data_IF_007044135181
#
_entry.id   IF_007044135181
#
_cell.length_a   1.000
_cell.length_b   1.000
_cell.length_c   1.000
_cell.angle_alpha   90.00
_cell.angle_beta   90.00
_cell.angle_gamma   90.00
#
_symmetry.space_group_name_H-M   'P 1'
#
loop_
_entity.id
_entity.type
_entity.pdbx_description
1 polymer ?
#
# COMPACT_ATOMS: atom_id res chain seq x y z
N UNK A 1 -1.07 -4.14 16.35
CA UNK A 1 -0.58 -3.99 15.52
C UNK A 1 0.60 -4.75 14.82
N UNK A 2 1.18 -4.60 13.19
CA UNK A 2 2.72 -5.07 12.91
C UNK A 2 2.75 -3.53 12.33
N UNK A 3 3.98 -2.93 12.00
CA UNK A 3 4.58 -1.33 11.08
C UNK A 3 5.77 -1.72 10.81
N UNK A 4 5.71 -2.18 9.18
CA UNK A 4 7.12 -1.61 8.38
C UNK A 4 7.18 -0.56 8.17
N UNK A 5 8.74 0.37 8.43
CA UNK A 5 9.39 1.39 7.81
C UNK A 5 10.81 1.14 7.41
N UNK A 6 10.67 1.69 6.28
CA UNK A 6 12.40 1.93 5.40
C UNK A 6 13.46 2.12 6.20
N UNK A 7 14.35 1.75 6.31
CA UNK A 7 15.49 2.27 6.66
C UNK A 7 16.14 3.63 5.49
N UNK A 8 15.46 3.67 4.76
CA UNK A 8 16.44 4.93 3.69
C UNK A 8 15.16 6.19 3.64
N UNK A 9 14.96 6.60 4.61
CA UNK A 9 14.06 7.59 4.70
C UNK A 9 14.23 8.59 3.70
N UNK A 10 14.10 9.64 2.80
CA UNK A 10 14.35 10.74 2.25
C UNK A 10 14.04 11.73 2.98
N UNK A 11 15.45 12.31 4.14
CA UNK A 11 15.26 13.14 4.69
C UNK A 11 14.72 14.77 4.17
N UNK A 12 14.41 14.74 3.47
CA UNK A 12 13.37 16.34 3.00
C UNK A 12 12.19 16.46 3.69
N UNK A 13 12.59 17.73 4.27
CA UNK A 13 11.28 18.20 5.45
C UNK A 13 9.91 18.32 4.68
N UNK A 14 8.87 17.69 5.25
CA UNK A 14 7.35 18.01 4.68
C UNK A 14 6.53 19.06 4.63
N UNK A 15 7.53 19.97 3.88
CA UNK A 15 6.90 21.19 3.24
C UNK A 15 6.10 21.18 2.39
N UNK A 16 5.01 21.13 2.56
CA UNK A 16 3.95 20.91 1.22
C UNK A 16 4.11 20.04 0.22
N UNK A 17 4.38 18.95 0.51
CA UNK A 17 4.10 17.53 -0.38
C UNK A 17 2.57 17.36 -0.35
N UNK A 18 2.51 16.40 -1.18
CA UNK A 18 1.39 15.24 -1.89
C UNK A 18 2.07 14.33 -1.36
N UNK A 19 1.21 13.39 -0.03
CA UNK A 19 1.31 12.08 -0.30
C UNK A 19 0.86 11.63 -0.48
N UNK A 20 0.64 10.39 -2.13
CA UNK A 20 -0.78 9.20 -1.83
C UNK A 20 -0.37 8.14 -1.67
N UNK A 21 -1.02 7.57 -0.73
CA UNK A 21 -1.02 6.14 -0.71
C UNK A 21 -2.30 5.33 -1.05
N UNK A 22 -1.84 4.57 -2.23
CA UNK A 22 -3.02 3.93 -2.70
C UNK A 22 -2.54 2.38 -2.16
N UNK A 23 -3.95 1.60 -2.28
CA UNK A 23 -4.21 0.70 -2.10
C UNK A 23 -5.22 0.12 -3.22
N UNK A 24 -4.65 -0.26 -4.37
CA UNK A 24 -5.84 -0.39 -5.34
C UNK A 24 -5.36 -0.90 -6.75
N UNK A 25 -5.58 -1.83 -7.73
CA UNK A 25 -5.51 -2.49 -8.73
C UNK A 25 -5.60 -2.14 -9.54
N UNK A 26 -6.46 -0.77 -10.07
CA UNK A 26 -7.30 -0.52 -11.23
C UNK A 26 -6.47 0.87 -11.99
N UNK A 27 -5.75 0.44 -12.94
CA UNK A 27 -5.10 1.61 -13.67
C UNK A 27 -5.83 2.62 -13.90
N UNK A 28 -6.97 3.37 -13.67
CA UNK A 28 -7.30 4.52 -13.98
C UNK A 28 -7.54 5.80 -12.36
N UNK A 29 -7.54 4.42 -11.76
CA UNK A 29 -7.64 4.57 -9.83
C UNK A 29 -6.14 5.41 -9.95
N UNK A 30 -5.12 5.24 -10.33
CA UNK A 30 -3.19 4.75 -9.77
C UNK A 30 -3.45 6.17 -10.73
N UNK A 31 -3.46 5.91 -12.19
CA UNK A 31 -3.06 6.81 -12.64
C UNK A 31 -4.13 8.33 -12.84
N UNK A 32 -5.10 8.35 -12.01
CA UNK A 32 -5.53 9.40 -11.56
C UNK A 32 -5.04 10.12 -10.57
N UNK A 33 -4.46 9.19 -9.18
CA UNK A 33 -3.91 10.05 -8.58
C UNK A 33 -2.70 10.47 -8.74
N UNK A 34 -2.13 10.17 -9.72
CA UNK A 34 -0.53 10.48 -9.90
C UNK A 34 -0.37 11.52 -10.90
N UNK A 35 -1.78 11.81 -11.95
CA UNK A 35 -2.08 12.92 -12.25
C UNK A 35 -2.08 14.41 -11.65
N UNK A 36 -3.06 13.32 -10.83
CA UNK A 36 -3.15 14.97 -9.42
C UNK A 36 -2.15 15.15 -8.77
N UNK A 37 -1.21 14.39 -8.63
CA UNK A 37 0.08 14.54 -7.91
C UNK A 37 1.22 15.73 -8.54
N UNK A 38 0.91 15.22 -9.49
CA UNK A 38 1.87 15.97 -11.08
C UNK A 38 1.50 17.34 -10.83
N UNK A 39 0.10 17.36 -11.28
CA UNK A 39 -0.65 18.83 -11.17
C UNK A 39 -1.12 19.62 -10.38
N UNK A 40 -0.59 19.26 -9.22
CA UNK A 40 -0.72 19.99 -7.78
C UNK A 40 -0.26 21.28 -7.53
N UNK A 41 0.76 21.61 -8.10
CA UNK A 41 2.02 23.08 -8.37
C UNK A 41 2.81 22.90 -7.08
N UNK A 42 2.86 21.00 -6.32
CA UNK A 42 3.94 20.89 -5.44
C UNK A 42 3.96 19.49 -5.78
N UNK A 43 5.82 18.89 -5.47
CA UNK A 43 6.14 17.80 -5.44
C UNK A 43 5.01 16.65 -5.23
N UNK A 44 4.77 15.98 -5.69
CA UNK A 44 3.79 14.99 -5.39
C UNK A 44 5.09 13.73 -5.20
N UNK A 45 4.22 12.68 -4.01
CA UNK A 45 5.13 11.46 -3.96
C UNK A 45 3.80 9.80 -3.85
N UNK A 46 4.18 8.80 -4.32
CA UNK A 46 3.53 7.78 -4.25
C UNK A 46 3.96 6.85 -3.99
N UNK A 47 3.23 6.50 -2.52
CA UNK A 47 3.83 5.25 -2.11
C UNK A 47 2.67 3.84 -2.28
N UNK A 48 3.17 2.48 -2.14
CA UNK A 48 2.46 1.16 -2.18
C UNK A 48 2.53 1.33 -0.24
N UNK A 49 1.53 0.89 -0.28
CA UNK A 49 1.05 0.70 1.26
C UNK A 49 0.16 -0.62 1.17
N UNK A 50 0.17 -1.41 1.66
CA UNK A 50 -0.60 -2.49 2.36
C UNK A 50 -1.08 -2.36 4.34
N UNK A 51 -2.53 -2.28 3.95
CA UNK A 51 -3.05 -2.57 5.26
C UNK A 51 -3.81 -3.87 5.22
N UNK A 52 -3.57 -4.93 6.40
CA UNK A 52 -4.26 -5.90 6.66
C UNK A 52 -4.88 -5.81 7.88
N UNK A 53 -6.43 -5.20 8.06
CA UNK A 53 -7.23 -5.65 8.93
C UNK A 53 -9.06 -5.77 8.81
N UNK A 54 -8.81 -6.91 7.54
CA UNK A 54 -10.05 -7.20 7.10
C UNK A 54 -10.66 -8.14 8.73
N UNK A 55 -10.11 -8.77 9.12
CA UNK A 55 -10.75 -9.50 10.10
C UNK A 55 -11.44 -8.70 11.53
N UNK A 56 -10.64 -7.55 11.66
CA UNK A 56 -11.61 -6.56 12.80
C UNK A 56 -13.18 -6.76 12.09
N UNK A 57 -13.25 -5.78 10.91
CA UNK A 57 -14.57 -5.56 10.59
C UNK A 57 -14.83 -6.16 9.03
N UNK A 58 -14.65 -7.81 8.36
CA UNK A 58 -14.87 -8.02 7.71
C UNK A 58 -15.93 -7.60 6.42
N UNK A 59 -15.92 -6.91 4.99
CA UNK A 59 -16.76 -6.55 4.18
C UNK A 59 -17.69 -7.45 4.13
N UNK A 60 -19.41 -7.09 3.78
CA UNK A 60 -20.33 -7.52 4.38
C UNK A 60 -19.92 -8.80 2.86
N UNK A 61 -20.44 -10.14 3.18
CA UNK A 61 -20.58 -10.99 1.93
C UNK A 61 -21.49 -10.96 0.81
N UNK A 62 -22.85 -10.33 0.73
CA UNK A 62 -23.49 -9.73 -0.09
C UNK A 62 -24.50 -8.58 0.64
N UNK A 63 -25.19 -8.33 -0.39
CA UNK A 63 -26.30 -7.18 -0.60
C UNK A 63 -27.15 -7.35 0.71
N UNK A 64 -26.95 -7.16 2.06
CA UNK A 64 -27.69 -7.35 3.20
C UNK A 64 -28.92 -6.45 3.35
N UNK A 65 -30.56 -7.23 3.30
CA UNK A 65 -31.50 -6.50 3.77
C UNK A 65 -31.47 -5.77 5.23
N UNK A 66 -31.83 -4.55 5.32
CA UNK A 66 -31.91 -3.77 6.42
C UNK A 66 -31.91 -4.30 7.88
N UNK A 67 -31.29 -4.39 9.07
CA UNK A 67 -31.22 -5.38 10.09
C UNK A 67 -30.12 -6.18 10.59
N UNK A 68 -29.80 -6.52 9.60
CA UNK A 68 -27.94 -7.55 10.33
C UNK A 68 -26.93 -6.75 10.74
N UNK A 69 -26.81 -7.42 11.47
CA UNK A 69 -25.37 -7.28 12.63
C UNK A 69 -24.25 -6.95 12.13
N UNK A 70 -23.56 -6.25 12.37
CA UNK A 70 -21.93 -6.26 12.12
C UNK A 70 -20.89 -7.08 12.71
N UNK A 71 -20.28 -8.02 11.86
CA UNK A 71 -19.33 -8.89 12.79
C UNK A 71 -18.33 -8.02 13.19
N UNK A 72 -17.55 -7.71 14.72
CA UNK A 72 -16.50 -6.99 14.91
C UNK A 72 -15.86 -7.86 15.71
N UNK A 73 -14.44 -8.09 15.63
CA UNK A 73 -13.97 -8.95 16.23
C UNK A 73 -12.39 -8.19 17.02
N UNK A 74 -11.76 -8.99 17.75
CA UNK A 74 -10.49 -8.39 18.12
C UNK A 74 -9.36 -9.20 17.59
N UNK A 75 -8.71 -9.09 16.46
CA UNK A 75 -7.39 -9.36 15.95
C UNK A 75 -6.12 -8.46 15.30
N UNK A 76 -5.22 -9.18 15.05
CA UNK A 76 -4.18 -8.42 14.86
C UNK A 76 -4.37 -7.76 13.51
N UNK A 77 -3.75 -6.55 13.51
CA UNK A 77 -3.43 -6.07 12.11
C UNK A 77 -2.14 -5.27 11.85
N UNK A 78 -1.96 -5.82 10.35
CA UNK A 78 -0.87 -4.91 10.07
C UNK A 78 -0.76 -3.79 9.14
N UNK A 79 0.56 -2.93 8.88
CA UNK A 79 0.22 -1.79 8.15
C UNK A 79 2.05 -1.98 7.56
N UNK A 80 2.35 -1.61 6.34
CA UNK A 80 3.60 -1.64 5.76
C UNK A 80 3.49 -0.01 4.55
N UNK A 81 4.71 0.15 4.37
CA UNK A 81 5.00 0.86 3.43
C UNK A 81 6.13 0.74 2.75
N UNK A 82 6.11 0.34 1.20
CA UNK A 82 7.02 0.40 0.71
C UNK A 82 7.87 1.62 -0.06
N UNK A 83 9.37 1.54 -0.84
CA UNK A 83 9.64 2.82 -1.43
C UNK A 83 8.45 2.98 -2.68
N UNK A 84 8.68 4.89 -3.02
CA UNK A 84 7.88 5.14 -4.48
C UNK A 84 9.12 4.47 -5.39
N UNK A 85 7.39 3.95 -6.00
CA UNK A 85 7.80 3.99 -7.13
C UNK A 85 7.54 4.60 -8.40
N UNK A 86 8.66 5.42 -9.32
CA UNK A 86 8.65 6.37 -10.15
C UNK A 86 7.72 5.98 -11.60
N UNK A 87 6.89 6.77 -11.39
CA UNK A 87 6.90 6.83 -13.07
C UNK A 87 7.13 6.58 -14.37
N UNK A 88 7.98 7.85 -14.27
CA UNK A 88 9.28 7.65 -15.40
C UNK A 88 10.49 6.69 -15.71
N UNK A 89 10.66 5.94 -14.81
CA UNK A 89 11.22 5.08 -14.65
C UNK A 89 10.96 3.52 -15.35
N UNK A 90 9.88 3.21 -15.04
CA UNK A 90 8.95 2.62 -15.58
C UNK A 90 8.12 3.04 -17.38
N UNK A 91 7.84 3.99 -16.92
CA UNK A 91 7.02 4.71 -18.69
C UNK A 91 8.46 5.21 -20.12
N UNK A 92 9.22 5.14 -19.48
CA UNK A 92 10.89 5.24 -20.68
C UNK A 92 10.78 3.98 -21.18
N UNK A 93 10.21 2.54 -20.51
CA UNK A 93 10.83 1.79 -21.36
C UNK A 93 9.29 1.05 -22.37
N UNK A 94 8.46 2.03 -22.66
CA UNK A 94 7.14 1.25 -23.44
C UNK A 94 7.01 3.05 -24.82
N UNK A 95 6.67 2.50 -25.14
CA UNK A 95 6.40 3.77 -26.45
C UNK A 95 4.66 3.97 -26.10
N UNK A 96 4.14 2.92 -26.23
CA UNK A 96 2.31 3.08 -25.65
C UNK A 96 2.35 3.59 -24.48
N UNK A 97 1.60 5.13 -24.11
CA UNK A 97 0.97 5.49 -22.99
C UNK A 97 0.57 4.65 -22.18
N UNK A 98 -0.23 3.87 -22.77
CA UNK A 98 -1.61 3.06 -21.97
C UNK A 98 -0.67 1.83 -21.63
N UNK A 99 0.48 1.27 -22.20
CA UNK A 99 1.05 0.28 -21.90
C UNK A 99 1.78 0.38 -20.42
N UNK A 100 2.55 1.46 -20.46
CA UNK A 100 3.40 2.37 -19.71
C UNK A 100 2.41 2.52 -18.06
N UNK A 101 1.07 2.75 -17.95
CA UNK A 101 0.25 3.06 -16.89
C UNK A 101 0.09 1.53 -16.68
N UNK A 102 -0.19 0.31 -17.32
CA UNK A 102 -0.37 -0.96 -16.80
C UNK A 102 0.58 -1.07 -16.12
N UNK A 103 1.55 -1.49 -16.93
CA UNK A 103 3.06 -1.25 -16.07
C UNK A 103 3.16 -0.77 -15.32
N UNK A 104 3.32 0.56 -14.92
CA UNK A 104 3.54 1.35 -13.51
C UNK A 104 2.25 0.91 -12.54
N UNK A 105 1.01 0.57 -12.75
CA UNK A 105 0.12 -0.24 -11.84
C UNK A 105 0.37 -1.40 -11.29
N UNK A 106 1.08 -2.21 -12.31
CA UNK A 106 1.26 -3.55 -11.88
C UNK A 106 2.38 -3.51 -11.11
N UNK A 107 3.50 -2.66 -11.35
CA UNK A 107 4.59 -2.75 -10.76
C UNK A 107 4.26 -2.30 -9.07
N UNK A 108 3.26 -1.53 -9.04
CA UNK A 108 2.88 -0.81 -8.05
C UNK A 108 1.96 -1.64 -6.99
N UNK A 109 0.77 -2.54 -7.68
CA UNK A 109 0.19 -3.75 -7.08
C UNK A 109 1.00 -4.81 -6.46
N UNK A 110 2.16 -5.55 -7.60
CA UNK A 110 2.94 -6.30 -7.20
C UNK A 110 3.63 -5.85 -5.81
N UNK A 111 4.19 -4.30 -5.63
CA UNK A 111 4.66 -4.14 -3.81
C UNK A 111 3.64 -4.39 -2.76
N UNK A 112 2.39 -3.86 -3.41
CA UNK A 112 1.22 -4.48 -2.12
C UNK A 112 1.03 -5.33 -2.24
N UNK A 113 1.07 -6.68 -2.98
CA UNK A 113 1.26 -7.79 -2.98
C UNK A 113 2.44 -8.21 -1.80
N UNK A 114 4.09 -7.52 -1.89
CA UNK A 114 4.57 -8.65 -1.34
C UNK A 114 4.48 -8.10 -0.06
N UNK A 115 3.95 -7.03 0.44
CA UNK A 115 4.05 -6.63 1.77
C UNK A 115 2.81 -7.11 2.14
N UNK A 116 1.87 -7.59 1.82
CA UNK A 116 0.43 -8.27 2.00
C UNK A 116 0.51 -9.36 2.64
N UNK A 117 1.98 -10.40 1.89
CA UNK A 117 2.06 -11.69 2.18
C UNK A 117 3.19 -11.56 3.26
N UNK A 118 4.13 -10.44 3.34
CA UNK A 118 5.57 -10.62 4.53
C UNK A 118 4.20 -10.20 5.89
N UNK A 119 2.81 -9.18 5.94
CA UNK A 119 1.89 -8.93 6.89
C UNK A 119 1.12 -10.29 7.27
N UNK A 120 0.67 -10.75 6.46
CA UNK A 120 0.27 -12.41 6.17
C UNK A 120 0.47 -13.43 6.73
N UNK A 121 2.09 -13.85 6.93
CA UNK A 121 2.83 -14.80 7.00
C UNK A 121 3.30 -14.32 8.84
N UNK A 122 3.39 -12.96 9.08
CA UNK A 122 3.57 -12.57 10.60
C UNK A 122 2.06 -12.69 11.92
N UNK A 123 1.00 -12.68 11.00
CA UNK A 123 -0.12 -12.29 11.63
C UNK A 123 -0.67 -13.73 11.71
N UNK A 124 -1.46 -13.87 10.69
CA UNK A 124 -2.02 -15.19 10.07
C UNK A 124 -1.11 -16.75 10.27
N UNK A 125 0.01 -16.45 9.63
CA UNK A 125 1.16 -17.64 9.40
C UNK A 125 2.06 -17.57 11.26
N UNK A 126 1.48 -16.70 12.06
CA UNK A 126 2.46 -16.68 13.23
C UNK A 126 3.60 -16.30 13.64
N UNK A 127 4.51 -15.97 12.73
CA UNK A 127 5.79 -16.01 12.64
C UNK A 127 6.29 -14.68 13.51
N UNK A 128 5.36 -13.57 13.60
CA UNK A 128 5.70 -12.54 14.12
C UNK A 128 6.96 -11.59 13.15
N UNK A 129 7.62 -11.09 14.16
CA UNK A 129 8.97 -10.26 13.85
C UNK A 129 9.69 -10.96 12.60
N UNK A 130 10.06 -12.11 13.08
CA UNK A 130 10.39 -13.54 11.79
C UNK A 130 9.77 -13.95 10.40
N UNK A 131 9.04 -13.15 10.16
CA UNK A 131 8.28 -12.80 8.98
C UNK A 131 9.11 -11.73 8.18
N UNK A 132 9.81 -10.81 8.51
CA UNK A 132 10.55 -9.83 7.90
C UNK A 132 11.92 -10.27 6.87
N UNK A 133 11.54 -9.50 5.54
CA UNK A 133 12.31 -9.65 4.75
C UNK A 133 13.33 -8.64 4.40
N UNK A 134 14.21 -8.85 3.38
CA UNK A 134 15.16 -7.92 3.19
C UNK A 134 14.51 -6.61 3.08
N UNK A 135 13.05 -6.33 1.97
CA UNK A 135 12.56 -5.50 1.48
C UNK A 135 11.72 -5.10 2.79
N UNK A 136 11.07 -6.03 3.81
CA UNK A 136 9.65 -5.63 4.56
C UNK A 136 10.40 -5.73 6.01
N UNK A 137 10.89 -4.85 6.70
CA UNK A 137 11.24 -4.46 8.33
C UNK A 137 10.46 -4.74 9.21
N UNK A 138 10.05 -5.62 9.85
CA UNK A 138 8.31 -5.66 10.60
C UNK A 138 8.89 -5.11 11.97
N UNK A 139 8.64 -4.31 12.86
CA UNK A 139 8.52 -4.17 14.28
C UNK A 139 7.18 -3.50 14.76
N UNK A 140 6.73 -3.17 16.20
CA UNK A 140 6.14 -3.23 17.13
C UNK A 140 6.06 -1.97 17.63
N UNK A 141 5.77 -0.89 17.12
CA UNK A 141 6.37 0.24 18.16
C UNK A 141 5.54 1.29 19.06
N UNK A 142 4.86 -0.02 19.69
CA UNK A 142 3.61 0.62 20.97
C UNK A 142 5.12 -0.23 22.58
N UNK A 143 4.82 0.45 23.20
CA UNK A 143 4.66 0.18 24.61
C UNK A 143 3.85 -0.81 25.18
#
# INVERSE_FOLDING_TARGET
MIYSSNPAGDKTPLGKKVVVLVHGELVSGVDNMRRLAEHSGVPGHIYPLTLMCHDIMPPPLQKKKLGEKRLISFHGTGLSVAPEIKFHEIAGSYENPDEAKEAYTQAFYNSVVEQYYVLNSAIHGKQGLGASTPTVSLSQPWN
#
